data_IF_790317704944
#
_entry.id   IF_790317704944
#
_cell.length_a   1.000
_cell.length_b   1.000
_cell.length_c   1.000
_cell.angle_alpha   90.00
_cell.angle_beta   90.00
_cell.angle_gamma   90.00
#
_symmetry.space_group_name_H-M   'P 1'
#
loop_
_entity.id
_entity.type
_entity.pdbx_description
1 polymer ?
#
# COMPACT_ATOMS: atom_id res chain seq x y z
N UNK A 1 12.42 0.96 -31.06
CA UNK A 1 11.18 0.51 -29.88
C UNK A 1 10.84 1.73 -28.80
N UNK A 2 9.98 1.72 -28.28
CA UNK A 2 8.68 1.84 -27.32
C UNK A 2 9.63 2.33 -26.02
N UNK A 3 10.02 2.74 -25.05
CA UNK A 3 10.75 2.15 -23.63
C UNK A 3 9.56 2.39 -22.69
N UNK A 4 9.44 1.22 -21.99
CA UNK A 4 8.67 1.11 -20.96
C UNK A 4 9.21 1.79 -19.47
N UNK A 5 8.45 3.09 -19.33
CA UNK A 5 8.75 3.86 -17.93
C UNK A 5 7.98 3.62 -16.58
N UNK A 6 8.47 3.26 -16.11
CA UNK A 6 7.60 3.25 -14.90
C UNK A 6 7.93 4.21 -13.32
N UNK A 7 6.84 4.79 -13.11
CA UNK A 7 6.83 4.98 -11.55
C UNK A 7 7.11 4.37 -10.51
N UNK A 8 8.15 4.24 -9.56
CA UNK A 8 7.83 3.42 -8.23
C UNK A 8 7.82 4.22 -7.15
N UNK A 9 6.95 4.27 -6.27
CA UNK A 9 6.67 4.54 -5.22
C UNK A 9 6.82 4.01 -3.64
N UNK A 10 6.99 4.87 -2.86
CA UNK A 10 7.70 4.07 -1.39
C UNK A 10 5.88 4.38 -0.65
N UNK A 11 5.68 4.30 0.69
CA UNK A 11 4.98 4.59 1.23
C UNK A 11 5.64 5.85 2.27
N UNK A 12 4.58 6.27 3.49
CA UNK A 12 4.75 7.29 3.94
C UNK A 12 3.67 8.17 4.37
N UNK A 13 2.11 7.54 4.31
CA UNK A 13 1.14 7.99 4.60
C UNK A 13 0.86 9.60 4.21
N UNK A 14 0.63 10.70 4.76
CA UNK A 14 0.22 11.90 4.24
C UNK A 14 0.83 12.66 3.23
N UNK A 15 2.36 11.94 3.97
CA UNK A 15 3.60 13.26 3.50
C UNK A 15 4.05 12.10 2.04
N UNK A 16 3.40 10.88 1.74
CA UNK A 16 3.69 9.97 0.31
C UNK A 16 2.49 10.65 -0.40
N UNK A 17 1.43 10.67 -0.07
CA UNK A 17 0.45 11.03 -0.54
C UNK A 17 0.75 12.91 -1.43
N UNK A 18 1.00 13.71 -0.36
CA UNK A 18 1.15 15.19 -0.98
C UNK A 18 2.67 15.46 -1.94
N UNK A 19 3.50 14.30 -1.76
CA UNK A 19 4.81 14.85 -2.49
C UNK A 19 4.63 13.82 -3.94
N UNK A 20 3.99 12.50 -3.58
CA UNK A 20 3.14 12.20 -5.07
C UNK A 20 2.48 13.38 -6.16
N UNK A 21 1.64 13.85 -5.38
CA UNK A 21 1.15 14.81 -6.35
C UNK A 21 1.84 15.58 -6.82
N UNK A 22 2.87 16.44 -6.34
CA UNK A 22 3.53 17.45 -5.78
C UNK A 22 4.82 16.72 -7.63
N UNK A 23 4.98 15.69 -6.99
CA UNK A 23 5.75 14.77 -8.42
C UNK A 23 5.27 14.77 -9.85
N UNK A 24 3.61 14.34 -9.87
CA UNK A 24 3.29 13.64 -10.78
C UNK A 24 2.72 15.51 -11.16
N UNK A 25 2.42 16.43 -10.69
CA UNK A 25 2.35 17.94 -11.08
C UNK A 25 3.97 18.14 -11.92
N UNK A 26 4.78 18.10 -11.53
CA UNK A 26 6.03 17.98 -11.93
C UNK A 26 6.22 17.53 -13.49
N UNK A 27 6.07 15.92 -13.29
CA UNK A 27 6.46 15.44 -14.50
C UNK A 27 5.18 15.76 -15.90
N UNK A 28 4.01 16.61 -15.15
CA UNK A 28 2.98 17.10 -16.38
C UNK A 28 3.26 17.94 -16.94
N UNK A 29 4.00 19.02 -16.23
CA UNK A 29 4.68 20.17 -16.49
C UNK A 29 5.51 19.67 -17.59
N UNK A 30 6.65 19.01 -17.04
CA UNK A 30 7.71 18.61 -17.73
C UNK A 30 7.36 17.77 -19.55
N UNK A 31 6.07 17.47 -20.01
CA UNK A 31 5.62 16.88 -20.68
C UNK A 31 6.03 15.26 -20.54
N UNK A 32 6.34 14.66 -19.15
CA UNK A 32 6.97 13.78 -19.21
C UNK A 32 6.37 12.52 -18.71
N UNK A 33 4.67 13.16 -17.94
CA UNK A 33 3.65 12.06 -17.56
C UNK A 33 3.39 11.01 -18.60
N UNK A 34 2.95 11.73 -19.90
CA UNK A 34 1.97 10.68 -21.13
C UNK A 34 3.33 9.98 -21.27
N UNK A 35 5.17 9.81 -20.68
CA UNK A 35 6.15 8.60 -20.99
C UNK A 35 5.65 7.34 -20.62
N UNK A 36 4.95 7.40 -19.13
CA UNK A 36 4.73 6.61 -18.10
C UNK A 36 3.93 5.37 -18.29
N UNK A 37 4.19 4.23 -18.28
CA UNK A 37 3.45 2.91 -18.79
C UNK A 37 2.94 2.60 -17.35
N UNK A 38 3.27 2.41 -16.50
CA UNK A 38 3.19 2.35 -14.46
C UNK A 38 3.28 2.95 -13.81
N UNK A 39 2.31 3.13 -12.74
CA UNK A 39 2.48 3.90 -11.20
C UNK A 39 1.87 2.86 -10.63
N UNK A 40 3.32 2.67 -9.46
CA UNK A 40 3.08 1.32 -8.66
C UNK A 40 3.13 2.50 -7.01
N UNK A 41 2.17 2.20 -6.16
CA UNK A 41 1.46 2.48 -5.44
C UNK A 41 2.02 1.61 -3.75
N UNK A 42 2.34 2.11 -2.73
CA UNK A 42 2.24 1.17 -1.25
C UNK A 42 1.76 2.24 -0.57
N UNK A 43 1.26 1.92 0.67
CA UNK A 43 1.07 2.84 1.41
C UNK A 43 0.30 4.07 1.52
N UNK A 44 0.85 5.62 2.05
CA UNK A 44 0.47 6.25 1.41
C UNK A 44 0.21 7.13 0.03
N UNK A 45 0.77 6.30 -0.46
CA UNK A 45 1.00 6.85 -2.16
C UNK A 45 -0.01 6.66 -2.88
N UNK A 46 -0.75 5.18 -2.44
CA UNK A 46 -1.78 4.64 -3.40
C UNK A 46 -3.40 5.57 -2.95
N UNK A 47 -2.96 6.47 -1.67
CA UNK A 47 -3.96 7.26 -1.48
C UNK A 47 -4.53 8.76 -2.73
N UNK A 48 -3.00 8.73 -3.16
CA UNK A 48 -3.23 9.93 -4.29
C UNK A 48 -3.24 9.05 -5.42
N UNK A 49 -3.16 7.64 -5.81
CA UNK A 49 -3.03 6.99 -7.18
C UNK A 49 -5.17 6.77 -6.75
N UNK A 50 -6.14 6.22 -6.09
CA UNK A 50 -7.09 5.96 -5.68
C UNK A 50 -8.12 7.39 -5.99
N UNK A 51 -7.46 8.49 -5.64
CA UNK A 51 -7.97 9.69 -5.49
C UNK A 51 -7.85 10.30 -7.00
N UNK A 52 -6.70 10.16 -7.59
CA UNK A 52 -7.09 10.43 -9.16
C UNK A 52 -7.34 9.68 -10.12
N UNK A 53 -7.64 8.14 -9.55
CA UNK A 53 -8.03 7.22 -10.77
C UNK A 53 -9.79 6.99 -10.82
N UNK A 54 -10.42 8.38 -9.83
CA UNK A 54 -11.75 8.64 -9.69
C UNK A 54 -12.17 9.18 -10.89
N UNK A 55 -10.77 10.33 -11.58
CA UNK A 55 -11.33 10.85 -12.95
C UNK A 55 -10.86 10.33 -14.13
N UNK A 56 -11.45 10.25 -15.42
CA UNK A 56 -10.76 9.14 -16.18
C UNK A 56 -9.89 9.71 -17.22
N UNK A 57 -9.59 11.16 -17.00
CA UNK A 57 -8.77 12.10 -17.83
C UNK A 57 -7.55 12.65 -16.45
N UNK A 58 -7.70 11.90 -15.70
CA UNK A 58 -7.00 13.35 -14.40
C UNK A 58 -4.98 13.43 -14.89
N UNK A 59 -4.41 12.88 -15.84
CA UNK A 59 -3.08 13.24 -16.27
C UNK A 59 -2.97 14.24 -16.96
N UNK A 60 -4.43 14.40 -18.18
CA UNK A 60 -4.47 15.46 -19.22
C UNK A 60 -5.23 16.65 -18.74
N UNK A 61 -5.88 16.57 -17.50
CA UNK A 61 -6.28 17.49 -16.43
C UNK A 61 -5.17 18.29 -15.85
N UNK A 62 -5.66 19.98 -15.48
CA UNK A 62 -4.47 20.45 -14.37
C UNK A 62 -4.86 19.93 -13.24
N UNK A 63 -3.35 19.23 -12.69
CA UNK A 63 -3.37 18.34 -10.84
C UNK A 63 -3.35 19.66 -10.58
N UNK A 64 -3.38 21.02 -10.94
CA UNK A 64 -3.44 21.98 -9.79
C UNK A 64 -5.09 21.56 -8.97
N UNK A 65 -5.89 21.10 -9.68
CA UNK A 65 -7.09 20.67 -8.95
C UNK A 65 -7.64 19.85 -7.73
N UNK A 66 -6.95 18.65 -8.08
CA UNK A 66 -7.16 17.36 -7.66
C UNK A 66 -5.77 17.94 -6.45
N UNK A 67 -4.99 18.48 -6.73
CA UNK A 67 -3.99 19.28 -5.40
C UNK A 67 -4.52 20.17 -4.39
N UNK A 68 -5.60 21.12 -4.90
CA UNK A 68 -6.12 21.59 -4.02
C UNK A 68 -7.30 21.02 -3.03
N UNK A 69 -8.39 19.79 -4.10
CA UNK A 69 -8.84 19.30 -3.02
C UNK A 69 -8.28 18.73 -1.97
N UNK A 70 -7.31 18.01 -2.46
CA UNK A 70 -6.61 17.11 -1.38
C UNK A 70 -5.99 17.83 -0.35
N UNK A 71 -5.36 19.10 -0.60
CA UNK A 71 -4.73 19.94 0.06
C UNK A 71 -5.94 20.68 1.11
N UNK A 72 -7.21 20.91 0.90
CA UNK A 72 -8.26 21.24 1.53
C UNK A 72 -8.77 20.35 2.50
N UNK A 73 -9.08 18.85 2.31
CA UNK A 73 -9.36 17.81 3.01
C UNK A 73 -7.80 17.48 3.92
N UNK A 74 -6.83 17.68 4.02
CA UNK A 74 -5.65 17.58 4.32
C UNK A 74 -5.96 18.61 5.60
N UNK A 75 -6.25 19.99 5.39
CA UNK A 75 -5.98 21.12 6.37
C UNK A 75 -7.59 21.22 7.09
N UNK A 76 -8.49 20.20 6.99
CA UNK A 76 -10.03 20.13 7.55
C UNK A 76 -9.60 19.68 8.91
N UNK A 77 -10.29 20.50 9.91
CA UNK A 77 -10.60 20.07 11.35
C UNK A 77 -11.01 18.56 11.22
N UNK A 78 -10.44 17.73 12.11
CA UNK A 78 -10.65 15.99 11.90
C UNK A 78 -11.52 15.85 13.40
N UNK A 79 -11.49 16.39 13.89
CA UNK A 79 -12.45 16.55 14.95
C UNK A 79 -13.87 15.77 14.77
N UNK A 80 -14.69 16.52 13.50
CA UNK A 80 -15.29 15.78 12.95
C UNK A 80 -15.47 14.39 12.77
N UNK A 81 -14.64 14.06 12.52
CA UNK A 81 -14.58 11.96 12.13
C UNK A 81 -14.70 11.91 13.54
N UNK A 82 -15.12 12.01 14.70
CA UNK A 82 -15.55 11.51 15.91
C UNK A 82 -16.40 12.14 16.29
N UNK A 83 -17.48 12.57 15.57
CA UNK A 83 -18.54 12.97 16.30
C UNK A 83 -19.54 12.20 16.11
N UNK A 84 -20.37 11.99 17.09
CA UNK A 84 -21.72 10.79 17.61
C UNK A 84 -22.00 10.54 15.82
N UNK A 85 -22.74 11.41 15.14
CA UNK A 85 -23.23 10.80 13.99
C UNK A 85 -22.15 10.45 12.55
N UNK A 86 -21.02 10.02 12.79
CA UNK A 86 -19.81 9.79 12.10
C UNK A 86 -19.57 8.69 12.62
N UNK A 87 -19.35 8.49 14.39
CA UNK A 87 -19.44 6.88 15.05
C UNK A 87 -20.62 6.65 14.73
N UNK A 88 -21.87 6.90 14.58
CA UNK A 88 -23.33 5.75 13.96
C UNK A 88 -23.05 5.39 12.35
N UNK A 89 -22.39 6.49 11.66
CA UNK A 89 -22.45 6.04 10.24
C UNK A 89 -21.56 5.07 10.43
N UNK A 90 -20.11 5.18 10.89
CA UNK A 90 -19.41 4.07 10.83
C UNK A 90 -19.62 2.55 11.56
N UNK A 91 -20.49 2.46 12.55
CA UNK A 91 -20.86 1.60 13.18
C UNK A 91 -21.93 0.66 11.99
N UNK A 92 -22.94 1.61 10.96
CA UNK A 92 -23.66 1.37 10.09
C UNK A 92 -23.14 0.82 9.12
N UNK A 93 -22.16 0.95 8.47
CA UNK A 93 -21.54 0.82 7.36
C UNK A 93 -21.21 -0.69 7.51
N UNK A 94 -20.06 -0.61 9.33
CA UNK A 94 -19.35 -1.99 9.67
C UNK A 94 -20.29 -2.92 9.87
N UNK A 95 -21.73 -2.90 9.91
CA UNK A 95 -22.78 -3.82 10.35
C UNK A 95 -23.69 -4.28 8.76
N UNK A 96 -23.48 -3.08 7.95
CA UNK A 96 -23.47 -3.88 6.41
C UNK A 96 -22.45 -4.76 5.86
N UNK A 97 -21.21 -4.04 5.85
CA UNK A 97 -20.20 -5.01 5.61
C UNK A 97 -20.20 -6.24 6.01
N UNK A 98 -20.48 -6.63 7.47
CA UNK A 98 -20.67 -7.74 7.77
C UNK A 98 -22.05 -8.88 7.75
N UNK A 99 -22.92 -8.14 6.99
CA UNK A 99 -24.32 -8.64 6.73
C UNK A 99 -23.76 -9.33 5.10
N UNK A 100 -23.08 -8.50 4.34
CA UNK A 100 -22.94 -8.66 3.14
C UNK A 100 -21.60 -9.68 3.00
N UNK A 101 -21.05 -10.36 4.12
CA UNK A 101 -20.34 -11.65 4.29
C UNK A 101 -18.82 -11.13 4.83
N UNK A 102 -18.45 -10.35 4.98
CA UNK A 102 -16.96 -9.66 5.36
C UNK A 102 -16.80 -10.00 6.34
N UNK A 103 -15.49 -10.48 7.10
CA UNK A 103 -14.89 -10.03 8.14
C UNK A 103 -14.82 -9.05 8.45
N UNK A 104 -14.98 -8.35 9.52
CA UNK A 104 -14.91 -7.10 10.36
C UNK A 104 -13.96 -7.27 11.13
N UNK A 105 -12.69 -6.05 10.86
CA UNK A 105 -11.43 -5.85 11.62
C UNK A 105 -11.46 -4.02 11.99
N UNK A 106 -10.47 -3.78 12.81
CA UNK A 106 -10.18 -2.60 12.93
C UNK A 106 -9.64 -1.75 11.87
N UNK A 107 -9.22 -2.55 10.49
CA UNK A 107 -8.92 -2.23 9.51
C UNK A 107 -9.66 -1.26 8.93
N UNK A 108 -11.00 -2.56 8.64
CA UNK A 108 -12.45 -1.47 8.25
C UNK A 108 -12.80 -0.64 8.86
N UNK A 109 -12.91 -0.20 9.82
CA UNK A 109 -12.95 0.89 10.94
C UNK A 109 -11.90 2.11 10.81
N UNK A 110 -10.40 2.27 10.16
CA UNK A 110 -10.01 2.68 9.76
C UNK A 110 -9.67 3.44 8.50
N UNK A 111 -10.48 2.65 7.60
CA UNK A 111 -10.34 2.80 6.16
C UNK A 111 -12.22 3.52 6.41
N UNK A 112 -12.66 3.54 6.90
CA UNK A 112 -13.96 4.46 7.13
C UNK A 112 -13.36 6.04 7.67
N UNK A 113 -12.72 5.71 8.69
CA UNK A 113 -12.38 6.96 9.24
C UNK A 113 -11.16 7.72 8.05
N UNK A 114 -10.66 7.12 7.74
CA UNK A 114 -9.69 7.51 6.08
C UNK A 114 -10.78 8.27 5.18
N UNK A 115 -11.74 7.28 4.62
CA UNK A 115 -12.85 8.20 3.94
C UNK A 115 -13.20 9.11 4.33
N UNK A 116 -13.84 9.36 5.85
CA UNK A 116 -14.17 10.79 6.47
C UNK A 116 -13.43 11.84 6.69
N UNK A 117 -11.73 11.33 6.76
CA UNK A 117 -10.51 12.21 6.57
C UNK A 117 -10.15 12.74 5.07
N UNK A 118 -10.43 12.49 4.20
CA UNK A 118 -10.04 12.63 2.45
C UNK A 118 -10.77 12.50 1.86
N UNK A 119 -12.39 12.48 1.94
CA UNK A 119 -13.32 12.80 1.15
C UNK A 119 -14.53 13.78 2.37
N UNK A 120 -15.13 14.46 1.26
CA UNK A 120 -16.72 14.55 1.67
C UNK A 120 -17.63 14.35 2.43
N UNK A 121 -17.59 13.06 1.85
CA UNK A 121 -18.76 12.33 1.92
C UNK A 121 -18.47 10.54 1.98
N UNK A 122 -19.73 9.88 1.46
CA UNK A 122 -19.67 8.57 1.52
C UNK A 122 -18.75 8.48 -0.30
N UNK A 123 -17.40 7.74 -0.41
CA UNK A 123 -16.97 7.37 -1.54
C UNK A 123 -17.45 6.12 -1.99
N UNK A 124 -18.43 5.50 -3.52
CA UNK A 124 -18.75 4.28 -3.84
C UNK A 124 -17.88 3.65 -4.58
N UNK A 125 -16.74 4.90 -5.26
CA UNK A 125 -15.73 4.41 -5.46
C UNK A 125 -14.81 2.66 -5.31
N UNK A 126 -14.79 2.07 -6.53
CA UNK A 126 -14.01 0.65 -6.29
C UNK A 126 -12.96 0.39 -7.21
N UNK A 127 -11.93 -0.56 -7.12
CA UNK A 127 -10.92 -0.92 -8.13
C UNK A 127 -11.79 -0.88 -9.52
N UNK A 128 -12.54 -1.33 -9.70
CA UNK A 128 -12.63 -2.12 -10.85
C UNK A 128 -13.45 -0.63 -11.72
N UNK A 129 -13.69 0.29 -11.05
CA UNK A 129 -14.30 1.75 -11.47
C UNK A 129 -12.85 2.32 -12.29
N UNK A 130 -12.05 2.09 -11.50
CA UNK A 130 -10.68 2.90 -12.20
C UNK A 130 -10.36 2.22 -13.94
N UNK A 131 -11.07 1.09 -14.18
CA UNK A 131 -10.71 0.76 -15.63
C UNK A 131 -11.41 1.95 -16.73
N UNK A 132 -12.12 2.83 -16.22
CA UNK A 132 -12.53 4.16 -16.80
C UNK A 132 -11.68 4.77 -17.23
N UNK A 133 -10.94 4.99 -16.44
CA UNK A 133 -9.56 5.50 -16.63
C UNK A 133 -7.93 4.99 -17.62
N UNK A 134 -8.39 3.88 -17.75
CA UNK A 134 -7.14 3.15 -18.55
C UNK A 134 -8.26 3.11 -19.78
N UNK A 135 -9.43 2.80 -20.39
CA UNK A 135 -10.18 2.43 -21.27
C UNK A 135 -9.66 2.66 -22.67
N UNK A 136 -8.75 3.74 -22.69
CA UNK A 136 -8.12 4.41 -23.99
C UNK A 136 -6.54 4.29 -24.16
N UNK A 137 -5.86 3.87 -23.02
CA UNK A 137 -4.74 3.84 -22.71
C UNK A 137 -3.96 5.93 -22.12
N UNK A 138 -5.11 6.50 -21.95
CA UNK A 138 -4.98 7.88 -21.62
C UNK A 138 -4.47 7.88 -20.36
N UNK A 139 -4.08 6.98 -19.06
CA UNK A 139 -2.85 7.02 -18.13
C UNK A 139 -2.31 6.11 -17.84
N UNK A 140 -1.18 6.01 -17.17
CA UNK A 140 -0.69 4.78 -16.45
C UNK A 140 -1.17 3.78 -15.92
N UNK A 141 -0.94 2.77 -15.95
CA UNK A 141 -1.59 1.95 -14.87
C UNK A 141 -1.26 2.03 -13.65
N UNK A 142 -2.04 1.93 -12.67
CA UNK A 142 -2.18 1.72 -11.59
C UNK A 142 -1.49 0.91 -10.94
N UNK A 143 -1.25 0.32 -10.11
CA UNK A 143 -0.46 -1.22 -9.79
C UNK A 143 -0.62 -0.89 -7.95
N UNK A 144 -1.34 -1.33 -7.32
CA UNK A 144 -1.31 -0.63 -5.66
C UNK A 144 -0.72 -2.33 -4.99
N UNK A 145 0.41 -1.90 -4.50
CA UNK A 145 0.87 -3.40 -3.55
C UNK A 145 0.61 -3.33 -2.36
N UNK A 146 0.89 -4.87 -1.98
CA UNK A 146 0.69 -5.13 -0.35
C UNK A 146 0.83 -6.36 -0.36
N UNK A 147 1.43 -7.13 1.30
CA UNK A 147 1.73 -8.41 1.77
C UNK A 147 0.51 -9.40 1.95
N UNK A 148 0.87 -10.34 1.42
CA UNK A 148 -0.08 -11.26 2.49
C UNK A 148 0.96 -11.71 3.72
N UNK A 149 0.72 -12.47 4.51
CA UNK A 149 0.67 -12.71 5.67
C UNK A 149 -0.06 -13.81 6.04
N UNK A 150 1.17 -14.68 7.48
CA UNK A 150 0.37 -15.63 8.37
C UNK A 150 0.29 -14.88 9.66
N UNK A 151 -0.54 -15.11 10.49
CA UNK A 151 -1.20 -14.36 11.54
C UNK A 151 -0.08 -15.19 12.85
N UNK A 152 0.28 -16.20 13.24
CA UNK A 152 1.37 -16.74 13.82
C UNK A 152 2.75 -16.69 13.10
N UNK A 153 2.80 -16.28 12.12
CA UNK A 153 4.47 -15.70 11.88
C UNK A 153 4.57 -14.00 11.39
N UNK A 154 5.68 -13.33 11.74
CA UNK A 154 6.12 -12.44 11.79
C UNK A 154 6.26 -12.25 10.09
N UNK A 155 6.18 -10.26 10.04
CA UNK A 155 6.82 -10.49 8.30
C UNK A 155 8.30 -10.83 8.08
N UNK A 156 9.32 -10.83 9.14
CA UNK A 156 10.78 -11.54 8.42
C UNK A 156 9.93 -13.05 7.99
N UNK A 157 9.67 -13.86 8.91
CA UNK A 157 9.38 -15.33 8.82
C UNK A 157 8.53 -15.51 7.63
N UNK A 158 7.59 -15.04 7.33
CA UNK A 158 6.31 -15.28 5.74
C UNK A 158 5.90 -13.55 5.78
N UNK A 159 6.33 -13.52 3.95
CA UNK A 159 5.45 -12.55 3.53
C UNK A 159 5.13 -13.28 1.86
N UNK A 160 3.82 -12.63 0.96
CA UNK A 160 3.49 -12.82 0.09
C UNK A 160 3.11 -11.60 -0.76
N UNK A 161 3.84 -11.17 -2.04
CA UNK A 161 3.44 -10.13 -2.24
C UNK A 161 2.20 -10.45 -3.33
N UNK A 162 1.48 -9.47 -2.98
CA UNK A 162 0.30 -9.55 -4.00
C UNK A 162 -0.40 -8.22 -4.42
N UNK A 163 -0.70 -8.10 -5.67
CA UNK A 163 -0.51 -7.01 -6.68
C UNK A 163 -1.97 -6.77 -6.34
N UNK A 164 -2.54 -5.65 -6.84
CA UNK A 164 -4.08 -5.09 -7.23
C UNK A 164 -3.62 -4.34 -8.33
N UNK A 165 -4.60 -4.42 -9.09
CA UNK A 165 -5.11 -3.01 -10.27
C UNK A 165 -6.40 -3.48 -10.54
N UNK A 166 -6.51 -2.41 -11.60
CA UNK A 166 -8.26 -2.57 -12.01
C UNK A 166 -8.73 -3.23 -12.43
N UNK A 167 -7.70 -4.31 -13.53
CA UNK A 167 -8.19 -5.42 -13.98
C UNK A 167 -8.13 -6.98 -13.00
N UNK A 168 -7.19 -6.90 -11.94
CA UNK A 168 -6.82 -8.23 -11.63
C UNK A 168 -6.15 -7.57 -10.38
N UNK A 169 -6.20 -8.76 -9.23
CA UNK A 169 -5.46 -9.07 -8.20
C UNK A 169 -4.91 -10.20 -7.90
N UNK A 170 -3.77 -10.36 -7.42
CA UNK A 170 -3.10 -11.57 -7.13
C UNK A 170 -1.67 -11.79 -6.77
N UNK A 171 -1.13 -13.21 -6.86
CA UNK A 171 -0.15 -13.58 -6.25
C UNK A 171 1.33 -13.94 -7.17
N UNK A 172 1.82 -12.91 -7.23
CA UNK A 172 2.81 -12.74 -7.75
C UNK A 172 3.67 -14.38 -7.55
N UNK A 173 4.19 -14.94 -6.60
CA UNK A 173 4.20 -16.27 -6.09
C UNK A 173 4.20 -17.70 -7.05
N UNK A 174 2.56 -17.30 -7.37
CA UNK A 174 1.40 -18.44 -7.41
C UNK A 174 1.32 -18.10 -9.30
N UNK A 175 1.76 -16.92 -9.69
CA UNK A 175 0.97 -16.66 -11.51
C UNK A 175 -0.45 -16.74 -11.05
N UNK A 176 -1.10 -16.36 -10.41
CA UNK A 176 -2.58 -16.90 -9.69
C UNK A 176 -3.01 -15.16 -9.34
N UNK A 177 -4.17 -15.01 -10.03
CA UNK A 177 -5.02 -13.75 -10.90
C UNK A 177 -6.41 -13.96 -10.61
N UNK A 178 -7.32 -13.57 -9.75
CA UNK A 178 -8.89 -13.32 -10.16
C UNK A 178 -8.91 -11.61 -10.50
N UNK A 179 -10.08 -11.48 -11.24
CA UNK A 179 -10.87 -9.95 -11.83
C UNK A 179 -11.08 -9.73 -10.34
N UNK A 180 -10.63 -7.77 -10.45
CA UNK A 180 -10.60 -7.11 -9.40
C UNK A 180 -11.61 -7.13 -8.34
N UNK A 181 -13.12 -7.45 -9.27
CA UNK A 181 -14.72 -6.62 -8.79
C UNK A 181 -14.70 -8.52 -7.97
N UNK A 182 -13.95 -9.53 -8.09
CA UNK A 182 -14.14 -10.46 -7.78
C UNK A 182 -13.47 -10.59 -6.16
N UNK A 183 -12.93 -9.89 -5.56
CA UNK A 183 -11.77 -10.08 -4.49
C UNK A 183 -12.51 -9.81 -3.49
N UNK A 184 -12.12 -10.45 -1.99
CA UNK A 184 -12.94 -10.72 -1.38
C UNK A 184 -14.42 -11.90 -1.38
N UNK A 185 -14.05 -12.61 -2.35
CA UNK A 185 -15.05 -13.10 -2.78
C UNK A 185 -14.96 -14.73 -1.98
N UNK A 186 -15.74 -15.80 -2.18
CA UNK A 186 -15.55 -17.33 -1.73
C UNK A 186 -15.28 -18.07 -2.84
N UNK A 187 -14.03 -18.85 -3.31
CA UNK A 187 -13.04 -19.50 -4.34
C UNK A 187 -13.25 -20.92 -3.23
N UNK A 188 -13.43 -21.67 -4.05
CA UNK A 188 -12.44 -23.35 -4.17
C UNK A 188 -12.27 -23.90 -5.46
N UNK A 189 -10.66 -24.14 -5.76
CA UNK A 189 -10.44 -24.95 -6.59
C UNK A 189 -10.25 -24.10 -7.93
N UNK A 190 -10.00 -22.87 -7.32
CA UNK A 190 -10.15 -21.58 -8.61
C UNK A 190 -11.38 -21.33 -9.33
N UNK A 191 -12.78 -21.82 -8.38
CA UNK A 191 -14.10 -21.60 -8.75
C UNK A 191 -14.81 -20.74 -7.90
N UNK A 192 -15.70 -19.96 -8.30
CA UNK A 192 -16.09 -18.54 -7.48
C UNK A 192 -16.98 -19.57 -6.77
N UNK A 193 -17.36 -19.52 -5.50
CA UNK A 193 -18.49 -20.59 -5.17
C UNK A 193 -19.26 -19.20 -4.51
N UNK A 194 -19.15 -18.42 -4.40
CA UNK A 194 -19.85 -17.09 -3.47
C UNK A 194 -19.60 -15.87 -3.75
N UNK A 195 -19.95 -15.12 -4.95
CA UNK A 195 -19.78 -13.68 -5.06
C UNK A 195 -20.14 -13.11 -3.91
N UNK A 196 -19.32 -12.12 -3.41
CA UNK A 196 -19.74 -10.95 -2.24
C UNK A 196 -19.62 -9.59 -3.44
N UNK A 197 -20.42 -8.43 -2.82
CA UNK A 197 -20.28 -7.14 -3.39
C UNK A 197 -18.68 -6.77 -3.32
N UNK A 198 -18.05 -6.30 -4.31
CA UNK A 198 -16.94 -5.77 -4.88
C UNK A 198 -16.91 -4.85 -3.82
N UNK A 199 -15.86 -4.45 -3.14
CA UNK A 199 -15.96 -3.35 -1.88
C UNK A 199 -15.06 -2.50 -2.20
N UNK A 200 -15.59 -1.43 -1.13
CA UNK A 200 -15.02 -0.09 -1.75
C UNK A 200 -14.22 0.22 -1.45
N UNK A 201 -13.10 1.31 -1.95
CA UNK A 201 -11.43 1.18 -2.14
C UNK A 201 -11.36 1.95 -0.94
N UNK A 202 -12.08 2.80 0.05
CA UNK A 202 -11.54 3.11 1.04
C UNK A 202 -11.35 1.95 2.24
N UNK A 203 -12.07 0.47 1.98
CA UNK A 203 -11.87 -0.26 2.75
C UNK A 203 -10.25 -1.00 2.39
N UNK A 204 -9.79 -0.93 1.12
CA UNK A 204 -8.56 -1.43 1.25
C UNK A 204 -7.57 -0.30 1.19
N UNK A 205 -7.90 0.84 0.95
CA UNK A 205 -7.26 2.22 1.55
C UNK A 205 -6.31 1.59 2.82
N UNK A 206 -7.55 1.28 3.48
CA UNK A 206 -7.14 0.89 5.13
C UNK A 206 -6.08 -0.13 5.55
N UNK A 207 -6.24 -1.57 4.67
CA UNK A 207 -5.09 -2.53 4.47
C UNK A 207 -3.72 -2.37 4.17
N UNK A 208 -3.98 -1.52 3.41
CA UNK A 208 -2.70 -0.65 2.88
C UNK A 208 -2.03 0.12 3.59
N UNK A 209 -2.72 0.67 4.82
CA UNK A 209 -1.88 1.30 5.67
C UNK A 209 -1.40 0.87 7.53
N UNK A 210 -2.36 -0.31 7.07
CA UNK A 210 -2.09 -1.04 8.94
C UNK A 210 -1.06 -2.07 8.64
N UNK A 211 -0.06 -1.13 9.66
CA UNK A 211 0.90 -2.25 10.04
C UNK A 211 0.90 -2.77 11.45
N UNK A 212 0.93 -4.01 11.85
CA UNK A 212 1.11 -5.01 13.23
C UNK A 212 2.56 -4.09 13.64
N UNK A 213 3.40 -3.60 13.53
CA UNK A 213 3.88 -2.78 14.11
C UNK A 213 3.64 -1.01 14.41
N UNK A 214 2.81 -0.93 15.53
CA UNK A 214 1.56 0.28 16.36
C UNK A 214 3.03 1.17 16.38
N UNK A 215 4.22 1.64 15.92
CA UNK A 215 4.87 2.70 16.44
C UNK A 215 4.85 4.21 15.30
N UNK A 216 4.64 3.72 14.06
CA UNK A 216 5.44 5.08 13.30
C UNK A 216 3.57 5.50 12.37
N UNK A 217 2.87 4.76 12.04
CA UNK A 217 2.03 5.13 11.11
C UNK A 217 0.54 5.75 11.38
N UNK A 218 0.38 5.26 13.06
CA UNK A 218 -1.00 5.82 14.18
C UNK A 218 -0.23 7.21 14.40
N UNK A 219 1.07 7.28 14.78
CA UNK A 219 1.34 8.46 15.15
C UNK A 219 1.11 10.25 14.44
N UNK A 220 1.54 10.12 12.89
CA UNK A 220 0.91 11.39 12.61
C UNK A 220 -0.45 11.40 12.00
N UNK A 221 -1.13 10.51 12.03
CA UNK A 221 -2.57 10.76 11.96
C UNK A 221 -2.86 11.38 13.15
N UNK A 222 -2.84 10.72 14.06
CA UNK A 222 -2.91 11.43 15.41
C UNK A 222 -2.44 12.57 16.01
N UNK A 223 -1.13 12.86 15.79
CA UNK A 223 -0.72 14.06 16.23
C UNK A 223 -1.42 15.17 15.22
N UNK A 224 -2.00 15.12 13.68
CA UNK A 224 -2.32 16.03 13.56
C UNK A 224 -3.96 16.44 13.79
N UNK A 225 -4.38 15.15 14.24
CA UNK A 225 -5.95 14.98 15.28
C UNK A 225 -5.33 15.67 16.66
N UNK A 226 -4.44 15.56 17.22
CA UNK A 226 -3.70 16.17 18.48
C UNK A 226 -3.16 17.69 18.39
N UNK A 227 -2.52 18.03 17.50
CA UNK A 227 -1.96 19.74 17.01
C UNK A 227 -3.40 20.54 17.40
N UNK A 228 -4.83 19.82 16.47
CA UNK A 228 -6.05 20.87 16.20
C UNK A 228 -6.75 20.28 18.04
N UNK A 229 -5.92 19.76 18.93
CA UNK A 229 -6.99 19.94 20.34
C UNK A 229 -6.02 20.39 21.58
N UNK A 230 -4.81 21.20 21.00
CA UNK A 230 -4.12 21.41 21.80
C UNK A 230 -3.67 20.60 23.65
N UNK A 231 -3.21 19.62 23.37
CA UNK A 231 -3.33 18.56 24.40
C UNK A 231 -1.95 19.06 24.61
N UNK A 232 -1.28 19.40 25.59
CA UNK A 232 0.11 19.08 26.10
C UNK A 232 0.86 18.24 25.88
N UNK A 233 2.00 18.31 25.15
CA UNK A 233 2.89 17.44 24.97
C UNK A 233 4.21 17.47 25.93
N UNK A 234 4.38 16.87 27.05
CA UNK A 234 5.65 16.28 27.78
C UNK A 234 6.83 15.59 26.93
N UNK A 235 7.94 16.69 27.20
CA UNK A 235 9.27 16.10 26.42
C UNK A 235 9.91 14.68 26.88
N UNK A 236 10.36 13.71 25.98
CA UNK A 236 10.81 12.43 26.14
C UNK A 236 12.43 12.74 26.65
N UNK A 237 12.91 11.83 27.63
CA UNK A 237 14.88 12.26 28.13
C UNK A 237 15.41 11.71 26.67
N UNK A 238 16.37 12.06 25.97
CA UNK A 238 17.01 11.87 25.05
C UNK A 238 17.48 9.78 24.84
N UNK A 239 16.62 8.87 23.64
CA UNK A 239 17.36 8.29 23.87
C UNK A 239 18.88 8.52 23.51
N UNK A 240 19.85 7.40 23.17
CA UNK A 240 20.76 7.42 22.75
C UNK A 240 21.21 6.07 21.39
N UNK A 241 19.83 6.16 20.52
CA UNK A 241 19.95 5.84 19.68
C UNK A 241 19.85 6.78 18.16
N UNK A 242 20.33 7.22 17.19
CA UNK A 242 20.60 8.54 16.83
C UNK A 242 19.45 8.03 15.20
N UNK A 243 18.50 7.19 14.97
CA UNK A 243 17.74 7.11 13.87
C UNK A 243 16.29 6.99 14.44
N UNK A 244 16.12 6.94 15.77
CA UNK A 244 14.38 7.15 16.53
C UNK A 244 14.18 9.07 15.88
N UNK A 245 12.71 8.90 15.42
CA UNK A 245 12.11 9.82 15.24
C UNK A 245 12.25 10.45 16.88
N UNK A 246 12.03 11.75 17.25
CA UNK A 246 11.61 12.44 18.58
C UNK A 246 10.36 12.36 18.25
N UNK A 247 9.47 10.84 19.17
CA UNK A 247 8.36 10.39 19.21
C UNK A 247 8.05 10.80 20.66
N UNK A 248 6.60 12.04 20.22
CA UNK A 248 6.42 12.14 21.51
C UNK A 248 5.17 11.22 22.00
N UNK A 249 5.42 10.27 23.53
CA UNK A 249 4.64 9.50 24.02
C UNK A 249 3.40 10.04 24.19
N UNK A 250 2.29 9.86 23.63
CA UNK A 250 0.95 10.90 24.39
C UNK A 250 0.12 9.49 24.89
N UNK A 251 -0.26 10.13 26.35
CA UNK A 251 -1.23 9.13 27.26
C UNK A 251 -2.25 10.48 27.08
N UNK A 252 -2.85 9.88 26.19
CA UNK A 252 -4.37 10.34 26.45
C UNK A 252 -5.02 10.25 27.79
N UNK A 253 -5.12 11.09 28.83
CA UNK A 253 -6.02 10.80 30.01
C UNK A 253 -7.43 11.75 29.45
N UNK A 254 -8.31 10.59 29.39
CA UNK A 254 -10.01 10.49 29.47
C UNK A 254 -10.38 11.20 28.41
N UNK A 255 -11.85 10.61 27.96
CA UNK A 255 -12.74 10.97 27.03
C UNK A 255 -13.16 10.02 25.83
N UNK A 256 -12.97 10.91 24.48
CA UNK A 256 -13.40 10.15 23.37
C UNK A 256 -12.37 9.27 22.73
N UNK A 257 -10.79 9.94 23.28
CA UNK A 257 -9.85 9.02 22.93
C UNK A 257 -9.36 8.11 23.75
N UNK A 258 -10.08 7.65 25.20
CA UNK A 258 -10.29 6.40 25.71
C UNK A 258 -10.89 5.13 25.10
N UNK A 259 -12.33 6.19 23.88
CA UNK A 259 -13.57 4.63 22.93
C UNK A 259 -12.17 4.31 22.01
N UNK A 260 -11.32 5.37 21.14
CA UNK A 260 -10.77 5.09 20.22
C UNK A 260 -10.31 4.02 20.89
N UNK A 261 -9.10 4.22 21.72
CA UNK A 261 -8.40 3.56 22.27
C UNK A 261 -8.68 2.07 22.15
N UNK A 262 -9.71 2.01 23.05
CA UNK A 262 -10.67 0.28 23.34
C UNK A 262 -10.74 0.22 22.44
N UNK A 263 -11.69 0.62 21.30
CA UNK A 263 -11.79 0.09 19.57
C UNK A 263 -10.59 -0.60 18.86
N UNK A 264 -9.34 0.26 18.76
CA UNK A 264 -8.55 -0.20 18.35
C UNK A 264 -7.03 -1.18 19.23
N UNK A 265 -7.75 -1.29 20.49
CA UNK A 265 -7.18 -2.04 21.72
C UNK A 265 -7.55 -3.38 21.38
N UNK A 266 -9.13 -3.72 21.26
CA UNK A 266 -9.90 -4.94 21.46
C UNK A 266 -10.09 -5.75 20.16
N UNK A 267 -9.73 -5.49 19.19
CA UNK A 267 -10.28 -6.67 17.86
C UNK A 267 -8.88 -6.94 17.58
N UNK A 268 -8.87 -8.45 16.20
CA UNK A 268 -8.33 -8.66 15.43
C UNK A 268 -7.96 -7.19 14.38
N UNK A 269 -6.68 -7.28 14.47
CA UNK A 269 -5.76 -6.64 14.19
C UNK A 269 -5.62 -6.61 12.68
N UNK A 270 -6.07 -7.05 12.23
CA UNK A 270 -5.69 -7.80 10.75
C UNK A 270 -6.73 -8.19 9.77
N UNK A 271 -6.91 -7.55 8.69
CA UNK A 271 -7.83 -7.43 7.47
C UNK A 271 -7.64 -8.75 7.10
N UNK A 272 -9.01 -9.72 6.73
CA UNK A 272 -9.23 -10.92 6.73
C UNK A 272 -10.11 -11.07 5.19
N UNK A 273 -9.72 -11.56 4.13
CA UNK A 273 -10.28 -11.87 2.97
C UNK A 273 -10.46 -13.09 2.55
N UNK A 274 -11.48 -13.41 1.78
CA UNK A 274 -11.23 -15.33 1.53
C UNK A 274 -10.30 -15.57 0.74
N UNK A 275 -9.64 -16.55 1.26
CA UNK A 275 -8.33 -16.62 -0.07
C UNK A 275 -8.82 -17.29 -1.36
N UNK A 276 -8.74 -16.55 -2.31
CA UNK A 276 -9.18 -17.03 -3.58
C UNK A 276 -7.93 -18.35 -4.23
N UNK A 277 -7.36 -18.59 -3.56
CA UNK A 277 -6.06 -19.73 -3.97
C UNK A 277 -6.55 -21.41 -2.68
N UNK A 278 -8.22 -20.93 -2.38
CA UNK A 278 -8.39 -22.03 -1.25
C UNK A 278 -8.46 -23.23 -1.70
N UNK A 279 -8.29 -24.33 -2.20
CA UNK A 279 -8.47 -25.69 -2.53
C UNK A 279 -7.16 -25.87 -3.56
N UNK A 280 -6.94 -25.48 -4.16
CA UNK A 280 -5.63 -25.62 -4.92
C UNK A 280 -4.13 -26.50 -4.00
N UNK A 281 -3.85 -27.20 -5.13
CA UNK A 281 -2.48 -27.93 -5.16
C UNK A 281 -1.45 -27.57 -5.36
N UNK A 282 -0.05 -27.48 -5.05
CA UNK A 282 0.91 -27.28 -5.27
C UNK A 282 1.57 -28.29 -6.02
N UNK A 283 1.98 -28.47 -7.79
CA UNK A 283 2.38 -29.37 -8.38
C UNK A 283 3.71 -29.78 -7.91
N UNK A 284 3.57 -31.35 -7.99
CA UNK A 284 5.38 -31.93 -7.76
C UNK A 284 6.33 -31.15 -7.57
N UNK A 285 6.50 -30.35 -8.86
CA UNK A 285 7.82 -29.70 -9.43
C UNK A 285 8.07 -27.94 -9.25
N UNK A 286 6.82 -27.68 -8.46
CA UNK A 286 6.88 -26.25 -8.27
C UNK A 286 7.92 -25.51 -7.62
N UNK A 287 8.85 -26.10 -7.10
CA UNK A 287 10.36 -25.49 -6.63
C UNK A 287 11.40 -25.65 -7.46
N UNK A 288 10.68 -25.66 -8.93
CA UNK A 288 11.90 -25.89 -10.11
C UNK A 288 11.13 -24.96 -10.91
N UNK A 289 10.10 -24.55 -10.99
CA UNK A 289 9.41 -23.33 -11.62
C UNK A 289 9.89 -22.13 -11.14
N UNK A 290 10.54 -21.37 -12.16
CA UNK A 290 11.22 -20.27 -12.29
C UNK A 290 10.75 -19.03 -11.96
N UNK A 291 8.98 -18.65 -11.78
CA UNK A 291 8.43 -18.05 -11.34
C UNK A 291 7.58 -18.29 -9.89
N UNK A 292 7.58 -19.53 -9.44
CA UNK A 292 7.85 -19.64 -7.81
C UNK A 292 8.57 -19.35 -7.13
N UNK A 293 10.35 -20.08 -7.75
CA UNK A 293 11.41 -19.71 -7.19
C UNK A 293 11.94 -18.10 -7.18
N UNK A 294 11.61 -17.18 -8.08
CA UNK A 294 11.80 -15.56 -8.20
C UNK A 294 11.17 -15.18 -6.61
N UNK A 295 9.99 -15.53 -6.09
CA UNK A 295 9.41 -15.08 -5.24
C UNK A 295 9.38 -15.27 -4.29
N UNK A 296 10.24 -16.68 -3.92
CA UNK A 296 10.59 -17.98 -2.97
C UNK A 296 11.83 -17.25 -1.97
N UNK A 297 10.95 -16.41 -0.30
CA UNK A 297 11.71 -15.94 0.65
C UNK A 297 11.85 -16.23 1.61
N UNK A 298 11.38 -17.48 1.64
CA UNK A 298 11.13 -17.91 3.57
C UNK A 298 11.76 -19.76 3.16
N UNK A 299 12.02 -20.46 4.38
CA UNK A 299 11.71 -21.57 4.28
C UNK A 299 10.65 -22.13 3.85
N UNK A 300 9.85 -21.87 4.53
CA UNK A 300 8.26 -22.22 4.83
C UNK A 300 7.64 -22.60 3.18
N UNK A 301 8.74 -22.41 1.98
CA UNK A 301 8.18 -22.50 0.69
C UNK A 301 8.92 -23.95 0.64
N UNK A 302 9.38 -25.02 1.35
CA UNK A 302 9.83 -26.34 1.31
C UNK A 302 8.46 -26.92 1.77
N UNK A 303 7.48 -26.79 2.20
CA UNK A 303 6.46 -27.16 3.00
C UNK A 303 5.22 -26.59 2.52
N UNK A 304 4.68 -27.31 1.18
CA UNK A 304 3.35 -27.19 0.54
C UNK A 304 2.19 -26.71 1.41
N UNK A 305 1.95 -27.91 2.45
CA UNK A 305 1.11 -27.80 3.60
C UNK A 305 1.05 -26.67 4.02
N UNK A 306 2.15 -25.69 4.41
CA UNK A 306 2.23 -24.95 4.77
C UNK A 306 2.29 -23.54 4.53
N UNK A 307 1.90 -23.84 2.87
CA UNK A 307 1.90 -22.54 2.12
C UNK A 307 0.31 -21.59 2.17
N UNK A 308 0.04 -21.24 1.25
CA UNK A 308 -1.33 -19.75 1.14
C UNK A 308 -2.43 -20.86 0.61
N UNK A 309 -2.08 -21.83 -0.44
CA UNK A 309 -3.50 -22.41 -0.46
C UNK A 309 -4.20 -23.25 0.56
N UNK A 310 -3.63 -23.31 1.85
CA UNK A 310 -4.25 -24.38 2.71
C UNK A 310 -5.18 -23.50 3.55
N UNK A 311 -5.00 -21.67 3.63
CA UNK A 311 -5.49 -20.97 4.26
C UNK A 311 -6.99 -20.67 3.96
N UNK A 312 -8.09 -20.59 4.86
CA UNK A 312 -9.20 -19.98 4.75
C UNK A 312 -9.55 -18.67 4.11
N UNK A 313 -8.67 -17.77 4.63
CA UNK A 313 -8.34 -16.35 4.75
C UNK A 313 -6.89 -15.83 4.15
N UNK A 314 -7.21 -15.03 3.28
CA UNK A 314 -5.46 -14.34 3.21
C UNK A 314 -5.48 -13.04 4.37
N UNK A 315 -4.64 -12.48 5.35
CA UNK A 315 -4.70 -12.00 6.39
C UNK A 315 -3.46 -10.59 5.25
N UNK A 316 -4.00 -9.42 5.33
CA UNK A 316 -3.25 -8.56 4.67
C UNK A 316 -2.37 -7.80 5.34
N UNK A 317 -1.45 -6.89 5.14
CA UNK A 317 -0.73 -6.09 5.88
C UNK A 317 0.13 -4.87 5.02
N UNK A 318 0.51 -4.04 5.05
CA UNK A 318 0.80 -2.82 4.25
C UNK A 318 2.40 -2.99 4.37
N UNK A 319 3.17 -2.93 3.03
CA UNK A 319 4.55 -3.44 2.77
C UNK A 319 5.54 -2.58 3.26
N UNK A 320 4.98 -1.61 4.19
CA UNK A 320 6.02 -0.77 5.09
C UNK A 320 6.57 -1.53 6.42
N UNK A 321 5.94 -2.80 6.69
CA UNK A 321 5.77 -3.33 7.54
C UNK A 321 7.30 -4.39 7.04
N UNK A 322 7.53 -4.36 6.34
CA UNK A 322 8.51 -5.19 5.75
C UNK A 322 9.96 -4.65 4.93
N UNK A 323 9.73 -3.88 4.22
CA UNK A 323 10.31 -3.36 2.76
C UNK A 323 9.71 -2.08 2.26
N UNK A 324 9.76 -0.54 2.51
CA UNK A 324 8.77 0.35 2.37
C UNK A 324 9.05 0.16 0.58
N UNK A 325 8.55 -0.14 -0.10
CA UNK A 325 8.76 -0.06 -1.37
C UNK A 325 7.87 -0.71 -2.83
N UNK A 326 7.15 -0.53 -3.96
CA UNK A 326 6.69 -1.02 -4.70
C UNK A 326 7.22 -1.58 -5.47
N UNK A 327 8.50 -1.90 -5.55
CA UNK A 327 9.04 -2.65 -7.22
C UNK A 327 8.37 -3.92 -7.51
N UNK A 328 7.89 -4.76 -6.95
CA UNK A 328 7.88 -6.69 -7.14
C UNK A 328 7.10 -6.28 -8.45
N UNK A 329 5.63 -6.10 -8.13
CA UNK A 329 5.14 -6.14 -9.68
C UNK A 329 6.18 -5.29 -10.84
N UNK A 330 6.77 -4.25 -10.72
CA UNK A 330 7.44 -4.14 -12.05
C UNK A 330 8.88 -4.82 -12.66
N UNK A 331 8.89 -5.91 -11.14
CA UNK A 331 9.85 -7.04 -11.56
C UNK A 331 9.34 -7.86 -12.26
N UNK A 332 8.16 -8.41 -12.64
CA UNK A 332 7.49 -9.31 -13.85
C UNK A 332 8.08 -9.24 -14.92
N UNK A 333 8.61 -10.03 -15.02
CA UNK A 333 9.20 -10.27 -16.38
C UNK A 333 8.26 -10.02 -17.99
N UNK A 334 6.92 -10.35 -17.82
CA UNK A 334 6.07 -10.08 -18.87
C UNK A 334 6.08 -8.40 -18.87
N UNK A 335 6.35 -7.44 -18.07
CA UNK A 335 6.17 -5.72 -17.59
C UNK A 335 7.25 -5.58 -18.78
N UNK A 336 8.40 -5.90 -19.07
CA UNK A 336 9.89 -5.27 -19.48
C UNK A 336 9.89 -4.06 -19.27
N UNK A 337 10.28 -3.34 -18.10
CA UNK A 337 9.99 -2.50 -17.80
C UNK A 337 11.71 -2.15 -17.71
N UNK A 338 11.99 -0.83 -18.30
CA UNK A 338 13.40 -0.24 -19.13
C UNK A 338 13.95 0.79 -18.24
N UNK A 339 12.84 1.45 -17.45
CA UNK A 339 13.06 2.62 -16.72
C UNK A 339 12.40 3.06 -15.45
N UNK A 340 12.93 3.10 -14.81
CA UNK A 340 12.26 3.10 -13.05
C UNK A 340 12.35 4.49 -12.61
N UNK A 341 11.56 5.17 -12.31
CA UNK A 341 11.64 6.38 -11.35
C UNK A 341 11.10 6.30 -10.03
N UNK A 342 11.94 6.05 -9.47
CA UNK A 342 12.17 6.18 -8.08
C UNK A 342 11.80 7.05 -7.19
N UNK A 343 10.61 7.57 -6.73
CA UNK A 343 9.70 8.75 -5.86
C UNK A 343 9.84 7.40 -4.49
N UNK A 344 11.02 8.42 -3.88
CA UNK A 344 11.21 8.01 -1.82
C UNK A 344 10.71 9.04 -1.13
N UNK A 345 9.70 8.56 -0.13
CA UNK A 345 8.74 9.55 0.81
C UNK A 345 8.70 8.70 1.95
N UNK A 346 10.05 7.74 2.60
CA UNK A 346 9.84 6.93 3.69
C UNK A 346 10.82 8.22 4.66
N UNK A 347 10.44 8.43 6.08
CA UNK A 347 10.67 8.79 7.32
C UNK A 347 11.91 8.24 7.69
N UNK A 348 13.12 9.30 7.83
CA UNK A 348 15.05 8.80 8.24
C UNK A 348 15.27 8.69 6.89
N UNK A 349 15.60 7.73 6.77
CA UNK A 349 16.76 7.38 5.36
C UNK A 349 16.04 7.99 3.99
N UNK A 350 16.49 8.43 3.42
CA UNK A 350 16.23 8.59 1.75
C UNK A 350 17.05 7.43 0.63
N UNK A 351 17.89 6.71 1.41
CA UNK A 351 18.75 5.63 0.46
C UNK A 351 17.93 4.37 1.19
N UNK A 352 17.94 4.32 2.29
CA UNK A 352 17.40 2.74 2.77
C UNK A 352 16.37 1.82 1.91
N UNK A 353 15.34 2.56 1.12
CA UNK A 353 14.24 1.62 1.07
C UNK A 353 15.16 0.99 -0.61
N UNK A 354 15.85 1.87 -1.17
CA UNK A 354 16.42 1.73 -2.40
C UNK A 354 17.30 0.34 -2.09
N UNK A 355 18.34 0.94 -1.18
CA UNK A 355 19.75 -0.17 -0.42
C UNK A 355 19.14 -1.66 0.06
N UNK A 356 17.48 -1.94 0.39
CA UNK A 356 16.88 -3.08 1.06
C UNK A 356 16.39 -3.15 -0.52
N UNK A 357 15.36 -2.57 -1.10
CA UNK A 357 15.34 -3.41 -2.75
C UNK A 357 16.25 -3.77 -3.02
N UNK A 358 17.79 -3.07 -3.45
CA UNK A 358 18.54 -3.67 -3.93
C UNK A 358 19.15 -5.46 -3.56
N UNK A 359 19.08 -5.10 -1.74
CA UNK A 359 19.89 -6.34 -1.37
C UNK A 359 18.43 -7.44 -1.56
N UNK A 360 17.41 -7.46 -1.16
CA UNK A 360 16.25 -8.29 -1.93
C UNK A 360 16.23 -8.44 -3.15
N UNK A 361 16.60 -7.90 -3.79
CA UNK A 361 16.36 -8.63 -5.21
C UNK A 361 17.59 -9.14 -5.56
N UNK A 362 18.83 -8.80 -5.11
CA UNK A 362 19.91 -9.53 -5.66
C UNK A 362 20.01 -11.12 -4.59
N UNK A 363 19.24 -11.32 -3.45
CA UNK A 363 18.98 -12.20 -2.76
C UNK A 363 17.91 -13.25 -3.56
N UNK A 364 17.25 -13.24 -4.05
CA UNK A 364 16.03 -13.47 -4.92
C UNK A 364 16.58 -13.98 -6.26
N UNK A 365 18.21 -13.40 -6.70
CA UNK A 365 18.47 -13.55 -8.27
C UNK A 365 17.49 -12.63 -9.30
N UNK A 366 17.19 -11.39 -8.65
CA UNK A 366 16.18 -10.81 -9.91
C UNK A 366 17.51 -9.53 -10.40
N UNK A 367 17.01 -9.64 -11.44
CA UNK A 367 18.19 -8.27 -11.99
C UNK A 367 17.96 -7.24 -11.54
N UNK A 368 18.68 -6.24 -11.13
CA UNK A 368 18.76 -5.05 -10.00
C UNK A 368 20.06 -4.18 -10.52
N UNK A 369 19.68 -2.81 -10.83
CA UNK A 369 21.08 -2.33 -10.88
C UNK A 369 21.80 -1.90 -9.55
N UNK A 370 23.28 -1.96 -9.52
CA UNK A 370 24.10 -1.78 -8.51
C UNK A 370 24.00 -0.61 -7.96
N UNK A 371 23.36 -0.76 -6.46
CA UNK A 371 23.21 0.95 -5.72
C UNK A 371 24.51 0.83 -5.10
N UNK A 372 25.38 1.91 -5.26
CA UNK A 372 26.76 2.21 -5.09
C UNK A 372 26.58 3.75 -4.95
N UNK A 373 26.58 4.22 -3.76
CA UNK A 373 26.32 6.13 -3.53
C UNK A 373 27.86 6.45 -3.05
N UNK A 374 28.25 7.20 -3.21
CA UNK A 374 29.90 7.52 -2.44
C UNK A 374 29.34 8.16 -0.91
N UNK A 375 30.29 8.30 0.05
CA UNK A 375 30.50 8.80 1.22
C UNK A 375 29.96 9.83 1.45
N UNK A 376 30.26 11.00 0.09
CA UNK A 376 29.75 12.52 0.04
C UNK A 376 28.49 12.49 -0.61
N UNK A 377 28.08 11.27 -1.31
CA UNK A 377 26.26 11.47 -1.82
C UNK A 377 25.87 11.47 -0.77
N UNK A 378 26.01 10.38 0.22
CA UNK A 378 25.24 9.74 1.40
C UNK A 378 25.28 11.02 2.26
N UNK A 379 26.55 11.57 2.80
CA UNK A 379 26.40 13.26 3.67
C UNK A 379 25.85 14.16 3.15
N UNK A 380 25.74 14.77 1.67
CA UNK A 380 25.10 15.80 0.88
C UNK A 380 24.56 14.87 0.13
N UNK A 381 22.94 14.93 0.51
CA UNK A 381 22.10 13.98 -0.96
C UNK A 381 21.95 15.23 -1.75
N UNK A 382 21.73 15.04 -3.22
CA UNK A 382 20.75 15.42 -4.28
C UNK A 382 19.47 15.50 -4.24
N UNK A 383 18.96 15.83 -5.36
CA UNK A 383 17.77 15.60 -5.83
C UNK A 383 17.36 14.37 -6.30
N UNK A 384 18.64 14.40 -7.34
CA UNK A 384 17.95 12.56 -8.19
C UNK A 384 19.45 12.30 -8.38
N UNK A 385 19.36 10.87 -8.46
CA UNK A 385 20.58 10.02 -8.82
C UNK A 385 20.28 9.03 -9.59
N UNK A 386 21.08 8.56 -10.69
CA UNK A 386 20.83 7.70 -11.85
C UNK A 386 21.83 6.36 -11.34
N UNK A 387 21.11 5.10 -11.73
CA UNK A 387 21.47 4.03 -10.93
C UNK A 387 21.40 2.78 -12.23
N UNK A 388 22.92 2.42 -13.20
CA UNK A 388 22.43 1.20 -14.37
C UNK A 388 23.41 0.47 -14.13
N UNK A 389 22.94 -1.16 -14.90
CA UNK A 389 23.66 -1.88 -14.52
C UNK A 389 24.62 -2.23 -16.40
N UNK A 390 25.28 -1.50 -16.69
CA UNK A 390 25.61 -1.98 -18.20
C UNK A 390 26.19 -3.33 -18.64
N UNK A 391 26.21 -3.93 -17.63
CA UNK A 391 26.74 -5.72 -17.56
C UNK A 391 25.38 -6.50 -17.59
N UNK A 392 24.13 -6.02 -17.79
CA UNK A 392 22.90 -6.60 -17.12
C UNK A 392 21.92 -6.09 -17.80
N UNK A 393 22.07 -5.95 -19.44
CA UNK A 393 20.56 -5.22 -20.06
C UNK A 393 19.62 -5.79 -19.76
N UNK A 394 19.50 -6.75 -19.70
CA UNK A 394 17.49 -7.23 -19.40
C UNK A 394 17.69 -6.83 -17.61
#
# INVERSE_FOLDING_TARGET
QVPVVAVMTTGGGTRALTSLLGNLLGLQKLGLLDVISFITGSSGSTWTLSHLYQSADWSHEDLSRPISEVRRHMTKCKLSCFSLESLQYYAKELKLRKQEGYQISSVDFWGLLLEKALDDGKNNHKLSDEQEALSQGQNPLPIYMILNMKEDYSLSEFKEWVEFTPYEVGFLKYGAFIRAEDFGSEFFMGRLMKKLPESRICFMKGDVVYCKNLNCINMLFIFNIMQTLHITTKEPSPSDRRHELETYLVTPDCGIMGIIRRILTERVMVSKFYNFLKGFQLHNEYLQNKNFCRWKDTVLEHFPNQLTETAEFMCLADTAGYIDISYPPLMRPERKVDVVLHLNYSSGSQTLPLEEASKYFRKQGIPFPKIQMSEEDKKNLKECYIFEDTETPE
#
